data_IF_538623294937
#
_entry.id   IF_538623294937
#
_cell.length_a   1.000
_cell.length_b   1.000
_cell.length_c   1.000
_cell.angle_alpha   90.00
_cell.angle_beta   90.00
_cell.angle_gamma   90.00
#
_symmetry.space_group_name_H-M   'P 1'
#
loop_
_entity.id
_entity.type
_entity.pdbx_description
1 polymer ?
#
# COMPACT_ATOMS: atom_id res chain seq x y z
N UNK A 1 11.65 3.16 -30.30
CA UNK A 1 11.43 2.32 -29.24
C UNK A 1 10.10 2.56 -28.70
N UNK A 2 9.84 3.36 -28.24
CA UNK A 2 7.95 3.53 -27.83
C UNK A 2 6.80 3.33 -28.62
N UNK A 3 7.15 3.67 -30.09
CA UNK A 3 6.17 3.43 -31.20
C UNK A 3 6.88 2.28 -32.20
N UNK A 4 7.12 1.29 -31.19
CA UNK A 4 7.73 0.13 -32.35
C UNK A 4 6.70 -0.70 -31.79
N UNK A 5 6.43 -1.85 -32.86
CA UNK A 5 5.38 -2.65 -32.61
C UNK A 5 5.36 -3.92 -31.04
N UNK A 6 4.67 -3.99 -30.55
CA UNK A 6 4.22 -4.86 -29.14
C UNK A 6 4.42 -6.06 -29.31
N UNK A 7 5.82 -6.51 -28.71
CA UNK A 7 5.72 -8.00 -28.51
C UNK A 7 4.99 -8.96 -27.44
N UNK A 8 4.63 -10.04 -27.62
CA UNK A 8 3.97 -11.08 -26.72
C UNK A 8 5.11 -10.73 -25.19
N UNK A 9 6.06 -10.82 -25.57
CA UNK A 9 6.74 -11.04 -24.18
C UNK A 9 6.47 -9.32 -23.75
N UNK A 10 6.73 -7.88 -24.54
CA UNK A 10 6.21 -7.07 -23.81
C UNK A 10 4.37 -6.76 -22.83
N UNK A 11 4.02 -7.55 -23.41
CA UNK A 11 2.51 -7.36 -23.09
C UNK A 11 2.80 -8.62 -21.98
N UNK A 12 3.04 -9.40 -22.07
CA UNK A 12 3.03 -10.06 -20.28
C UNK A 12 4.12 -9.53 -19.61
N UNK A 13 5.34 -9.06 -19.66
CA UNK A 13 5.99 -8.07 -18.87
C UNK A 13 5.15 -7.55 -18.27
N UNK A 14 4.70 -6.12 -18.86
CA UNK A 14 4.17 -5.38 -18.41
C UNK A 14 2.66 -5.70 -17.57
N UNK A 15 2.25 -6.94 -17.83
CA UNK A 15 0.99 -7.06 -17.10
C UNK A 15 1.00 -7.72 -16.00
N UNK A 16 2.66 -9.09 -15.44
CA UNK A 16 2.95 -9.38 -14.65
C UNK A 16 3.91 -7.89 -13.75
N UNK A 17 4.17 -7.34 -14.32
CA UNK A 17 4.44 -6.00 -13.03
C UNK A 17 3.40 -4.82 -12.93
N UNK A 18 2.88 -4.43 -13.47
CA UNK A 18 1.60 -4.01 -13.62
C UNK A 18 0.43 -4.06 -12.63
N UNK A 19 -0.10 -5.35 -13.00
CA UNK A 19 -1.28 -5.71 -12.25
C UNK A 19 -0.24 -7.27 -11.19
N UNK A 20 -0.80 -8.24 -11.40
CA UNK A 20 -0.40 -9.60 -11.14
C UNK A 20 -0.30 -10.96 -11.77
N UNK A 21 -0.69 -11.26 -12.73
CA UNK A 21 -0.57 -11.87 -14.14
C UNK A 21 -1.22 -10.89 -15.69
N UNK A 22 -0.39 -11.84 -16.50
CA UNK A 22 -0.82 -11.82 -17.91
C UNK A 22 -2.30 -12.07 -18.43
N UNK A 23 -2.78 -12.68 -16.97
CA UNK A 23 -4.44 -13.10 -17.86
C UNK A 23 -5.32 -12.38 -16.10
N UNK A 24 -5.60 -11.24 -17.05
CA UNK A 24 -6.91 -9.99 -16.82
C UNK A 24 -7.80 -10.04 -17.23
N UNK A 25 -9.02 -9.16 -16.36
CA UNK A 25 -10.15 -8.88 -17.05
C UNK A 25 -10.06 -7.57 -17.80
N UNK A 26 -8.80 -6.81 -18.37
CA UNK A 26 -8.64 -5.22 -18.61
C UNK A 26 -10.10 -5.47 -19.82
N UNK A 27 -10.64 -4.51 -19.99
CA UNK A 27 -11.00 -4.32 -21.65
C UNK A 27 -10.31 -3.46 -22.62
N UNK A 28 -9.76 -4.20 -23.64
CA UNK A 28 -9.43 -3.54 -24.55
C UNK A 28 -7.82 -3.89 -24.32
N UNK A 29 -7.49 -3.95 -23.97
CA UNK A 29 -5.75 -4.06 -23.45
C UNK A 29 -5.27 -4.69 -24.64
N UNK A 30 -5.72 -5.94 -25.25
CA UNK A 30 -5.52 -7.05 -26.51
C UNK A 30 -5.47 -5.75 -27.42
N UNK A 31 -5.95 -4.91 -28.13
CA UNK A 31 -6.01 -4.13 -29.21
C UNK A 31 -4.89 -2.99 -29.02
N UNK A 32 -4.02 -2.48 -27.94
CA UNK A 32 -2.79 -2.09 -28.45
C UNK A 32 -1.92 -2.87 -29.03
N UNK A 33 -1.18 -2.18 -29.79
CA UNK A 33 -0.14 -2.43 -30.73
C UNK A 33 1.20 -1.67 -30.39
N UNK A 34 1.14 -0.91 -29.72
CA UNK A 34 3.01 -0.25 -29.16
C UNK A 34 2.32 -0.13 -27.77
N UNK A 35 3.56 0.04 -27.42
CA UNK A 35 4.16 0.40 -25.77
C UNK A 35 3.34 0.89 -24.79
N UNK A 36 2.97 2.13 -25.54
CA UNK A 36 2.26 3.65 -25.26
C UNK A 36 0.78 2.96 -24.95
N UNK A 37 0.30 2.55 -26.30
CA UNK A 37 -0.99 2.10 -26.24
C UNK A 37 -1.30 1.14 -24.93
N UNK A 38 -0.12 0.63 -24.73
CA UNK A 38 -0.45 -0.60 -23.84
C UNK A 38 -0.25 -0.10 -21.63
N UNK A 39 0.60 1.05 -21.82
CA UNK A 39 0.55 1.56 -20.84
C UNK A 39 -0.67 2.87 -20.54
N UNK A 40 -1.39 3.13 -21.66
CA UNK A 40 -2.76 4.69 -21.69
C UNK A 40 -3.71 3.16 -21.15
N UNK A 41 -3.77 2.46 -21.90
CA UNK A 41 -4.94 0.93 -21.54
C UNK A 41 -5.09 0.83 -20.59
N UNK A 42 -3.82 0.02 -19.81
CA UNK A 42 -3.50 -0.08 -18.07
C UNK A 42 -3.74 1.08 -17.05
N UNK A 43 -3.40 2.38 -17.47
CA UNK A 43 -3.54 3.49 -17.09
C UNK A 43 -4.98 4.07 -16.81
N UNK A 44 -5.71 3.53 -17.83
CA UNK A 44 -7.28 4.06 -17.95
C UNK A 44 -7.70 2.86 -16.99
N UNK A 45 -7.78 1.58 -17.09
CA UNK A 45 -8.02 0.38 -16.53
C UNK A 45 -8.00 0.71 -14.66
N UNK A 46 -7.17 2.05 -14.38
CA UNK A 46 -7.64 2.12 -12.57
C UNK A 46 -8.73 2.48 -12.31
N UNK A 47 -9.54 1.72 -11.80
CA UNK A 47 -10.78 2.26 -11.27
C UNK A 47 -11.43 1.97 -9.82
N UNK A 48 -10.93 2.63 -8.84
CA UNK A 48 -11.13 3.00 -7.89
C UNK A 48 -12.20 2.47 -6.77
N UNK A 49 -13.18 2.33 -7.68
CA UNK A 49 -14.71 1.36 -7.00
C UNK A 49 -14.60 0.43 -6.80
N UNK A 50 -15.13 -0.05 -5.80
CA UNK A 50 -15.01 -1.36 -4.91
C UNK A 50 -16.08 -2.33 -5.95
N UNK A 51 -15.72 -3.77 -6.01
CA UNK A 51 -16.58 -4.53 -6.80
C UNK A 51 -17.21 -5.34 -5.95
N UNK A 52 -16.68 -5.91 -4.81
CA UNK A 52 -17.36 -6.68 -3.16
C UNK A 52 -17.39 -5.47 -2.24
N UNK A 53 -18.49 -5.67 -1.62
CA UNK A 53 -19.33 -4.86 -0.72
C UNK A 53 -18.07 -5.38 0.18
N UNK A 54 -17.54 -4.14 1.56
CA UNK A 54 -16.97 -4.49 2.43
C UNK A 54 -17.89 -4.94 3.22
N UNK A 55 -17.64 -5.35 4.81
CA UNK A 55 -17.94 -5.37 5.92
C UNK A 55 -18.92 -4.78 6.76
N UNK A 56 -20.10 -5.22 6.81
CA UNK A 56 -20.70 -3.93 7.24
C UNK A 56 -20.27 -3.04 8.72
N UNK A 57 -19.46 -3.35 9.31
CA UNK A 57 -18.96 -2.72 10.42
C UNK A 57 -17.98 -1.34 10.33
N UNK A 58 -17.35 -1.53 8.80
CA UNK A 58 -16.56 -0.52 8.27
C UNK A 58 -17.20 0.71 7.93
N UNK A 59 -18.70 0.60 7.85
CA UNK A 59 -19.44 1.80 7.87
C UNK A 59 -20.03 2.68 9.27
N UNK A 60 -19.40 2.07 10.08
CA UNK A 60 -19.95 2.21 11.60
C UNK A 60 -18.67 2.09 12.24
N UNK A 61 -18.34 3.36 12.67
CA UNK A 61 -17.46 3.96 13.32
C UNK A 61 -18.09 3.01 15.14
N UNK A 62 -16.98 2.32 15.92
CA UNK A 62 -17.18 2.05 17.10
C UNK A 62 -17.80 2.99 18.34
N UNK A 63 -18.50 3.11 19.36
CA UNK A 63 -18.00 3.93 20.40
C UNK A 63 -16.90 3.56 21.36
N UNK A 64 -16.46 4.29 21.79
CA UNK A 64 -15.00 4.03 22.98
C UNK A 64 -15.73 3.47 24.10
N UNK A 65 -14.62 2.70 24.86
CA UNK A 65 -15.34 2.29 25.97
C UNK A 65 -14.97 3.87 26.88
N UNK A 66 -16.41 3.75 27.95
CA UNK A 66 -15.75 4.80 28.98
C UNK A 66 -15.43 4.21 30.02
N UNK A 67 -14.41 4.39 30.78
CA UNK A 67 -13.78 3.84 31.94
C UNK A 67 -14.84 4.36 32.78
N UNK A 68 -15.87 5.36 33.25
CA UNK A 68 -16.88 5.77 34.00
C UNK A 68 -17.79 5.01 33.61
N UNK A 69 -18.26 3.73 33.04
CA UNK A 69 -19.10 3.06 32.63
C UNK A 69 -19.53 2.41 34.00
N UNK A 70 -20.91 2.15 34.84
CA UNK A 70 -20.99 1.64 35.98
C UNK A 70 -21.12 0.20 36.00
N UNK A 71 -19.55 -0.56 35.46
CA UNK A 71 -20.16 -1.78 35.04
C UNK A 71 -18.96 -2.84 36.17
N UNK A 72 -19.58 -3.72 36.81
CA UNK A 72 -19.07 -4.87 37.93
C UNK A 72 -17.68 -5.46 37.02
N UNK A 73 -16.71 -5.86 37.41
CA UNK A 73 -15.54 -6.47 37.03
C UNK A 73 -16.24 -7.82 36.38
N UNK A 74 -17.03 -8.75 36.58
CA UNK A 74 -17.52 -9.59 35.56
C UNK A 74 -17.98 -8.97 34.54
N UNK A 75 -18.74 -8.07 34.06
CA UNK A 75 -19.28 -7.30 32.65
C UNK A 75 -18.16 -6.77 32.40
N UNK A 76 -17.14 -6.45 32.93
CA UNK A 76 -15.97 -5.55 32.17
C UNK A 76 -15.25 -6.82 31.47
N UNK A 77 -15.07 -7.82 32.35
CA UNK A 77 -14.05 -9.10 31.76
C UNK A 77 -15.13 -9.53 30.60
N UNK A 78 -16.02 -10.07 30.79
CA UNK A 78 -17.17 -10.42 29.57
C UNK A 78 -17.11 -9.07 28.25
N UNK A 79 -16.95 -8.02 28.41
CA UNK A 79 -16.82 -7.36 27.54
C UNK A 79 -15.35 -7.20 26.92
N UNK A 80 -14.53 -7.04 27.63
CA UNK A 80 -12.87 -7.40 27.13
C UNK A 80 -12.40 -8.54 26.26
N UNK A 81 -13.18 -9.60 26.91
CA UNK A 81 -13.40 -11.10 26.14
C UNK A 81 -14.68 -10.59 24.52
N UNK A 82 -15.72 -10.38 24.74
CA UNK A 82 -15.90 -9.71 23.52
C UNK A 82 -15.42 -8.81 22.71
N UNK A 83 -15.15 -7.76 22.99
CA UNK A 83 -14.20 -7.22 22.41
C UNK A 83 -12.98 -7.73 21.53
N UNK A 84 -11.74 -8.65 22.00
CA UNK A 84 -10.81 -9.33 21.47
C UNK A 84 -11.34 -9.96 20.37
N UNK A 85 -12.41 -10.82 20.20
CA UNK A 85 -13.21 -11.78 19.68
C UNK A 85 -13.89 -10.73 18.12
N UNK A 86 -13.95 -9.64 19.01
CA UNK A 86 -14.71 -8.71 17.60
C UNK A 86 -13.69 -8.41 17.05
N UNK A 87 -12.35 -8.00 17.50
CA UNK A 87 -11.09 -7.20 16.90
C UNK A 87 -10.81 -8.18 16.05
N UNK A 88 -10.52 -9.68 16.21
CA UNK A 88 -10.18 -11.00 15.70
C UNK A 88 -11.23 -11.01 14.08
N UNK A 89 -12.51 -10.86 14.35
CA UNK A 89 -13.47 -11.18 12.82
C UNK A 89 -12.96 -9.96 12.26
N UNK A 90 -13.05 -8.67 12.92
CA UNK A 90 -12.60 -7.56 11.80
C UNK A 90 -11.46 -7.99 10.96
N UNK A 91 -9.92 -8.55 11.81
CA UNK A 91 -8.76 -8.37 11.13
C UNK A 91 -9.05 -9.67 10.72
N UNK A 92 -9.77 -10.63 10.13
CA UNK A 92 -10.08 -11.70 9.31
C UNK A 92 -10.96 -10.82 8.00
N UNK A 93 -11.91 -10.61 8.28
CA UNK A 93 -13.18 -10.13 7.49
C UNK A 93 -12.03 -8.89 6.47
N UNK A 94 -11.85 -8.28 6.95
CA UNK A 94 -11.07 -6.98 5.92
C UNK A 94 -9.68 -7.74 4.96
N UNK A 95 -9.47 -8.80 5.77
CA UNK A 95 -7.86 -9.64 4.96
C UNK A 95 -8.86 -10.45 3.97
N UNK A 96 -9.90 -10.84 4.18
CA UNK A 96 -10.97 -11.86 3.33
C UNK A 96 -11.12 -10.85 2.48
N UNK A 97 -11.86 -9.70 2.56
CA UNK A 97 -12.64 -8.94 1.47
C UNK A 97 -11.40 -8.23 0.74
N UNK A 98 -10.24 -7.90 1.09
CA UNK A 98 -9.02 -7.25 0.24
C UNK A 98 -8.80 -8.45 -1.03
N UNK A 99 -8.64 -9.91 -0.33
CA UNK A 99 -8.04 -11.39 -1.12
C UNK A 99 -9.45 -11.03 -2.44
N UNK A 100 -10.67 -11.21 -1.80
CA UNK A 100 -12.22 -11.55 -2.40
C UNK A 100 -12.36 -10.01 -3.60
N UNK A 101 -11.69 -8.89 -3.49
CA UNK A 101 -11.79 -7.19 -4.30
C UNK A 101 -10.66 -7.93 -5.80
N UNK A 102 -9.28 -8.61 -5.13
CA UNK A 102 -8.47 -8.76 -6.08
C UNK A 102 -8.54 -10.10 -6.64
N UNK A 103 -9.32 -11.00 -6.41
CA UNK A 103 -9.84 -12.12 -6.89
C UNK A 103 -10.63 -12.42 -8.13
N UNK A 104 -11.56 -10.88 -8.40
CA UNK A 104 -12.58 -10.38 -9.10
C UNK A 104 -11.64 -10.11 -10.35
N UNK A 105 -10.73 -9.79 -10.68
CA UNK A 105 -9.90 -9.22 -11.78
C UNK A 105 -10.05 -7.71 -12.40
N UNK A 106 -10.82 -7.61 -11.55
CA UNK A 106 -11.78 -6.06 -12.15
C UNK A 106 -11.07 -5.20 -12.89
N UNK A 107 -10.25 -4.54 -11.44
CA UNK A 107 -9.29 -3.47 -11.47
C UNK A 107 -7.57 -3.89 -10.99
N UNK A 108 -7.22 -4.90 -11.78
CA UNK A 108 -5.68 -5.51 -11.03
C UNK A 108 -4.78 -4.69 -10.89
N UNK A 109 -4.47 -3.32 -11.88
CA UNK A 109 -3.73 -2.10 -11.97
C UNK A 109 -4.20 -1.65 -10.08
N UNK A 110 -5.46 -1.24 -10.55
CA UNK A 110 -5.73 -0.20 -8.97
C UNK A 110 -5.10 -1.22 -7.53
N UNK A 111 -5.30 -2.42 -7.54
CA UNK A 111 -5.39 -3.24 -6.46
C UNK A 111 -3.87 -3.31 -6.88
N UNK A 112 -3.14 -3.80 -7.44
CA UNK A 112 -1.33 -3.75 -7.31
C UNK A 112 -0.70 -2.48 -6.47
N UNK A 113 -1.52 -1.56 -7.01
CA UNK A 113 -1.10 0.01 -6.88
C UNK A 113 -1.06 0.11 -5.21
N UNK A 114 -2.61 -0.09 -5.19
CA UNK A 114 -2.92 0.28 -3.62
C UNK A 114 -1.80 -0.55 -2.60
N UNK A 115 -1.56 -2.24 -3.15
CA UNK A 115 -0.35 -2.93 -2.03
C UNK A 115 0.92 -2.15 -2.19
N UNK A 116 1.31 -1.31 -3.38
CA UNK A 116 2.54 -0.15 -2.82
C UNK A 116 1.86 0.21 -1.86
N UNK A 117 0.98 1.82 -2.15
CA UNK A 117 0.26 2.58 -1.52
C UNK A 117 0.39 2.25 0.30
N UNK A 118 -0.19 0.96 0.78
CA UNK A 118 -0.40 0.89 1.84
C UNK A 118 1.21 0.05 1.85
N UNK A 119 1.93 -0.26 1.41
CA UNK A 119 3.40 -0.51 1.71
C UNK A 119 4.25 0.93 2.03
N UNK A 120 3.93 1.75 1.57
CA UNK A 120 4.52 3.28 1.30
C UNK A 120 4.23 3.72 2.67
N UNK A 121 2.90 4.12 3.14
CA UNK A 121 2.38 4.99 4.09
C UNK A 121 1.83 3.52 5.01
N UNK A 122 2.61 2.96 5.62
CA UNK A 122 2.56 1.99 6.48
C UNK A 122 1.55 2.29 8.16
N UNK A 123 0.70 1.28 8.11
CA UNK A 123 0.06 1.22 9.43
C UNK A 123 0.09 -0.45 9.89
N UNK A 124 -0.32 -0.43 10.97
CA UNK A 124 -0.72 -2.08 11.60
C UNK A 124 -1.79 -2.31 11.91
N UNK A 125 -3.11 -3.04 11.39
CA UNK A 125 -4.06 -3.63 11.65
C UNK A 125 -4.44 -4.06 12.91
N UNK A 126 -3.35 -4.59 13.50
CA UNK A 126 -2.94 -4.63 15.14
C UNK A 126 -3.09 -3.43 15.91
N UNK A 127 -2.48 -2.44 15.30
CA UNK A 127 -2.47 -1.38 16.25
C UNK A 127 -3.42 -0.57 15.79
N UNK A 128 -4.26 -0.05 14.87
CA UNK A 128 -5.21 0.74 14.35
C UNK A 128 -6.44 0.40 14.53
N UNK A 129 -6.33 -0.67 14.19
CA UNK A 129 -7.64 -1.60 14.37
C UNK A 129 -8.86 -1.28 13.40
N UNK A 130 -9.72 -2.05 12.75
CA UNK A 130 -10.18 -2.38 12.15
C UNK A 130 -11.24 -0.91 11.32
N UNK A 131 -11.73 0.21 11.76
CA UNK A 131 -12.19 1.26 11.71
C UNK A 131 -11.35 2.18 10.53
N UNK A 132 -10.55 2.23 11.29
CA UNK A 132 -9.49 3.33 10.92
C UNK A 132 -8.55 2.64 10.00
N UNK A 133 -8.09 1.63 9.75
CA UNK A 133 -7.24 1.07 8.58
C UNK A 133 -8.15 0.80 7.39
N UNK A 134 -9.61 0.82 7.62
CA UNK A 134 -10.27 0.94 6.11
C UNK A 134 -10.45 1.92 5.86
N UNK A 135 -10.43 3.21 6.34
CA UNK A 135 -10.51 4.74 6.11
C UNK A 135 -9.37 4.87 5.38
N UNK A 136 -8.22 4.59 6.27
CA UNK A 136 -6.61 4.56 5.38
C UNK A 136 -7.19 3.84 3.88
N UNK A 137 -6.99 2.57 3.68
CA UNK A 137 -7.31 2.21 2.38
C UNK A 137 -8.04 2.30 1.55
N UNK A 138 -9.32 3.27 2.45
CA UNK A 138 -9.99 4.08 1.12
C UNK A 138 -9.51 5.65 0.59
N UNK A 139 -8.97 6.10 1.77
CA UNK A 139 -8.24 7.45 1.37
C UNK A 139 -6.90 6.90 0.23
N UNK A 140 -6.33 6.27 0.49
CA UNK A 140 -4.98 5.89 -0.71
C UNK A 140 -5.49 5.26 -2.19
N UNK A 141 -6.54 4.64 -1.45
CA UNK A 141 -7.71 4.23 -2.91
C UNK A 141 -7.81 5.59 -3.58
N UNK A 142 -8.79 6.04 -3.44
CA UNK A 142 -9.44 7.57 -3.76
C UNK A 142 -8.43 8.26 -4.45
N UNK A 143 -7.30 8.98 -4.01
CA UNK A 143 -6.20 9.43 -4.08
C UNK A 143 -5.05 8.75 -4.82
N UNK A 144 -4.83 7.51 -5.30
CA UNK A 144 -4.00 6.92 -6.23
C UNK A 144 -3.15 7.48 -7.51
N UNK A 145 -4.23 8.17 -8.02
CA UNK A 145 -3.94 8.54 -9.77
C UNK A 145 -4.04 10.44 -9.74
N UNK A 146 -4.07 10.52 -8.12
CA UNK A 146 -4.56 11.99 -7.96
C UNK A 146 -3.14 13.05 -8.07
N UNK A 147 -3.22 14.15 -7.16
CA UNK A 147 -1.84 14.95 -6.81
C UNK A 147 -1.40 13.73 -5.72
N UNK A 148 -0.03 14.36 -5.27
CA UNK A 148 1.00 13.57 -4.53
C UNK A 148 0.44 14.62 -3.28
N UNK A 149 0.67 15.76 -4.04
CA UNK A 149 0.44 16.80 -3.01
C UNK A 149 -0.50 16.67 -2.13
N UNK A 150 -2.19 15.96 -2.70
CA UNK A 150 -3.10 15.92 -2.19
C UNK A 150 -3.14 14.76 -1.21
N UNK A 151 -2.91 14.06 -1.73
CA UNK A 151 -2.17 12.61 -1.00
C UNK A 151 -1.62 12.50 0.74
N UNK A 152 -0.72 13.58 0.21
CA UNK A 152 0.25 13.58 1.21
C UNK A 152 -0.39 14.48 2.43
N UNK A 153 -0.89 15.44 1.90
CA UNK A 153 -2.13 16.51 3.02
C UNK A 153 -2.98 15.85 3.83
N UNK A 154 -3.67 14.68 3.04
CA UNK A 154 -4.53 13.61 3.51
C UNK A 154 -3.79 13.09 4.09
N UNK A 155 -2.68 12.33 3.80
CA UNK A 155 -2.15 10.85 4.87
C UNK A 155 -1.80 11.31 5.97
N UNK A 156 -1.15 12.68 6.06
CA UNK A 156 -0.61 13.12 7.56
C UNK A 156 -1.51 13.63 8.46
N UNK A 157 -2.62 13.74 8.16
CA UNK A 157 -3.70 13.87 9.15
C UNK A 157 -4.56 12.38 8.80
N UNK A 158 -3.95 11.43 8.75
CA UNK A 158 -4.59 10.18 8.68
C UNK A 158 -4.60 9.72 10.03
N UNK A 159 -6.13 9.62 10.77
CA UNK A 159 -6.40 8.92 12.15
C UNK A 159 -5.37 7.85 12.38
N UNK A 160 -5.32 6.54 11.08
CA UNK A 160 -5.01 5.75 11.30
C UNK A 160 -3.48 5.78 11.66
N UNK A 161 -2.73 6.77 10.62
CA UNK A 161 -0.82 6.87 10.53
C UNK A 161 -1.26 7.31 11.94
N UNK A 162 -1.96 8.54 12.66
CA UNK A 162 -1.04 9.47 13.65
C UNK A 162 -1.36 8.08 14.51
N UNK A 163 -2.58 7.63 14.70
CA UNK A 163 -2.28 6.41 15.60
C UNK A 163 -1.21 5.71 16.03
N UNK A 164 -0.93 5.18 14.37
CA UNK A 164 -0.05 4.13 14.46
C UNK A 164 2.07 4.71 14.80
N UNK A 165 1.80 6.31 14.75
CA UNK A 165 3.27 6.77 15.10
C UNK A 165 2.80 7.35 16.40
N UNK A 166 2.19 7.14 17.47
CA UNK A 166 2.11 7.48 18.25
C UNK A 166 1.72 9.43 18.48
N UNK A 167 1.00 9.84 17.63
CA UNK A 167 0.92 11.41 17.41
C UNK A 167 -0.28 11.82 18.18
N UNK A 168 -1.12 11.00 18.69
CA UNK A 168 -2.30 11.80 19.22
C UNK A 168 -1.86 11.75 21.10
N UNK A 169 -0.60 11.14 20.88
CA UNK A 169 -0.07 12.15 22.36
C UNK A 169 1.14 12.65 22.39
N UNK A 170 1.43 13.53 20.93
CA UNK A 170 2.43 14.69 20.95
C UNK A 170 1.51 16.33 21.31
N UNK A 171 2.41 16.66 22.37
CA UNK A 171 1.70 18.14 22.81
C UNK A 171 2.77 18.73 22.97
N UNK A 172 1.89 20.08 23.03
CA UNK A 172 2.89 20.97 23.65
C UNK A 172 4.09 20.77 25.11
N UNK A 173 5.19 21.28 24.93
CA UNK A 173 5.88 20.65 25.95
C UNK A 173 6.63 19.67 26.26
N UNK A 174 5.94 18.32 25.69
CA UNK A 174 6.34 17.26 25.56
C UNK A 174 6.07 16.43 23.81
N UNK A 175 6.82 17.12 22.88
CA UNK A 175 6.62 16.88 21.50
C UNK A 175 7.00 15.02 21.26
N UNK A 176 6.60 14.60 20.70
CA UNK A 176 6.84 13.11 20.57
C UNK A 176 7.16 12.89 18.76
N UNK A 177 8.45 12.85 18.52
CA UNK A 177 9.67 12.58 17.72
C UNK A 177 9.26 11.72 16.49
N UNK A 178 8.29 10.66 17.13
CA UNK A 178 8.05 9.33 16.38
C UNK A 178 7.65 9.73 14.98
N UNK A 179 6.46 10.31 15.19
CA UNK A 179 5.94 10.51 13.50
C UNK A 179 6.60 11.56 12.45
N UNK A 180 7.10 12.41 13.38
CA UNK A 180 8.01 13.29 12.70
C UNK A 180 9.46 12.83 11.81
N UNK A 181 10.02 12.23 12.58
CA UNK A 181 11.07 10.87 12.04
C UNK A 181 10.47 10.21 11.21
N UNK A 182 9.42 9.33 11.20
CA UNK A 182 8.77 8.63 9.86
C UNK A 182 8.69 9.19 8.60
N UNK A 183 8.15 10.64 9.40
CA UNK A 183 7.74 11.20 8.01
C UNK A 183 8.56 11.59 7.33
N UNK A 184 9.74 12.38 7.38
CA UNK A 184 10.97 12.98 7.12
C UNK A 184 11.65 11.51 6.30
N UNK A 185 12.02 10.43 7.48
CA UNK A 185 12.84 9.55 6.77
C UNK A 185 12.21 8.57 5.76
N UNK A 186 10.97 8.20 5.93
CA UNK A 186 10.56 6.48 5.24
C UNK A 186 9.70 7.54 4.23
N UNK A 187 8.65 8.47 4.42
CA UNK A 187 7.93 8.57 3.32
C UNK A 187 8.14 9.91 2.55
N UNK A 188 8.98 11.04 2.94
CA UNK A 188 9.57 11.77 2.23
C UNK A 188 10.69 12.01 2.04
N UNK A 189 11.76 12.41 2.65
CA UNK A 189 12.91 12.85 2.19
C UNK A 189 14.10 11.57 2.62
N UNK A 190 14.30 10.36 3.24
CA UNK A 190 15.52 9.79 3.23
C UNK A 190 16.04 9.83 4.16
N UNK A 191 16.78 8.73 5.09
CA UNK A 191 17.99 9.08 5.90
C UNK A 191 18.88 9.91 5.32
N UNK A 192 19.55 11.00 5.89
CA UNK A 192 20.27 11.86 5.56
C UNK A 192 19.95 13.18 5.05
N UNK A 193 19.02 13.02 4.38
CA UNK A 193 18.32 14.34 4.42
C UNK A 193 18.18 15.15 4.83
N UNK A 194 18.00 15.36 6.00
CA UNK A 194 17.15 15.93 7.32
C UNK A 194 18.42 15.77 8.61
N UNK A 195 18.44 16.81 9.72
CA UNK A 195 19.35 16.37 10.74
C UNK A 195 17.92 16.52 11.99
N UNK A 196 18.65 15.86 12.97
CA UNK A 196 18.07 16.13 14.35
C UNK A 196 17.08 16.98 14.83
N UNK A 197 17.48 18.39 14.51
CA UNK A 197 16.58 19.71 14.48
C UNK A 197 15.46 19.22 13.76
N UNK A 198 15.64 18.90 12.72
CA UNK A 198 14.42 19.20 11.72
C UNK A 198 13.73 18.14 12.41
N UNK A 199 13.74 16.70 12.83
CA UNK A 199 12.78 15.90 13.72
C UNK A 199 12.09 16.67 14.77
N UNK A 200 12.62 17.41 15.89
CA UNK A 200 12.45 17.77 16.69
C UNK A 200 11.37 19.02 16.89
N UNK A 201 11.87 20.12 15.07
CA UNK A 201 10.95 21.20 14.79
C UNK A 201 9.68 20.75 14.17
N UNK A 202 9.80 19.46 13.41
CA UNK A 202 8.86 18.84 13.00
C UNK A 202 7.92 18.14 13.85
N UNK A 203 8.21 17.48 14.85
CA UNK A 203 7.24 17.19 16.34
C UNK A 203 6.58 18.30 17.04
N UNK A 204 7.19 19.25 16.92
CA UNK A 204 6.74 20.57 17.36
C UNK A 204 5.67 20.75 16.78
N UNK A 205 6.25 20.69 15.13
CA UNK A 205 4.56 21.14 14.28
C UNK A 205 3.62 20.27 15.02
N UNK A 206 3.55 19.51 14.81
CA UNK A 206 2.38 18.00 14.61
C UNK A 206 1.99 17.79 16.47
N UNK A 207 2.30 18.75 17.39
CA UNK A 207 1.70 18.84 18.20
C UNK A 207 0.21 19.48 18.34
N UNK A 208 -0.79 18.62 19.00
CA UNK A 208 -2.41 18.78 18.88
C UNK A 208 -2.64 18.15 17.92
N UNK A 209 -2.36 17.82 16.65
CA UNK A 209 -2.50 16.76 15.65
C UNK A 209 -3.27 15.68 16.15
N UNK A 210 -4.10 15.37 16.06
CA UNK A 210 -4.81 13.76 16.94
C UNK A 210 -6.30 13.83 16.22
N UNK A 211 -7.00 12.76 16.81
CA UNK A 211 -8.16 11.67 16.34
C UNK A 211 -9.42 11.90 17.21
N UNK A 212 -10.67 12.20 17.24
CA UNK A 212 -11.32 12.09 18.13
C UNK A 212 -11.76 10.07 18.17
N UNK A 213 -12.09 9.63 20.01
CA UNK A 213 -12.48 8.56 20.19
C UNK A 213 -13.60 7.56 19.73
N UNK A 214 -14.72 8.74 19.23
CA UNK A 214 -15.89 8.55 19.14
C UNK A 214 -16.53 8.75 17.61
N UNK A 215 -15.53 9.07 16.96
CA UNK A 215 -15.69 9.14 15.44
C UNK A 215 -14.68 8.72 14.28
N UNK A 216 -13.49 8.49 15.20
CA UNK A 216 -12.13 8.50 14.82
C UNK A 216 -11.78 9.41 13.49
N UNK A 217 -12.31 10.74 13.32
CA UNK A 217 -12.04 11.80 12.60
C UNK A 217 -11.06 12.84 13.10
N UNK A 218 -9.91 13.20 12.22
CA UNK A 218 -9.18 14.49 12.41
C UNK A 218 -9.23 15.37 13.59
N UNK A 219 -9.03 15.53 14.44
CA UNK A 219 -9.13 16.97 15.00
C UNK A 219 -7.76 17.58 15.16
N UNK A 220 -7.63 18.76 15.22
CA UNK A 220 -6.12 19.51 15.41
C UNK A 220 -6.89 20.28 17.20
N UNK A 221 -6.41 20.02 17.75
CA UNK A 221 -6.17 20.23 19.43
C UNK A 221 -5.44 21.67 19.61
N UNK A 222 -5.93 22.71 19.59
CA UNK A 222 -5.33 24.23 19.39
C UNK A 222 -4.79 24.29 20.64
N UNK A 223 -5.07 23.81 21.87
CA UNK A 223 -4.95 24.25 23.36
C UNK A 223 -3.50 23.32 23.41
N UNK A 224 -3.58 22.55 22.90
CA UNK A 224 -2.36 21.22 22.81
C UNK A 224 -1.40 21.81 21.91
N UNK A 225 -1.19 22.84 20.78
CA UNK A 225 -0.35 22.82 19.97
C UNK A 225 0.73 23.80 20.84
N UNK A 226 2.12 23.92 19.83
CA UNK A 226 3.18 24.58 19.81
C UNK A 226 3.07 25.83 19.30
N UNK A 227 2.64 27.08 19.60
CA UNK A 227 2.51 28.24 18.63
C UNK A 227 3.88 28.76 18.47
N UNK A 228 4.53 28.34 19.15
CA UNK A 228 6.28 28.70 18.87
C UNK A 228 6.86 29.12 17.52
N UNK A 229 7.44 29.80 17.09
CA UNK A 229 8.70 30.20 15.88
C UNK A 229 9.20 28.18 15.62
N UNK A 230 9.22 27.83 14.47
CA UNK A 230 10.04 26.82 14.43
C UNK A 230 10.74 26.59 12.82
N UNK A 231 11.99 26.25 12.71
CA UNK A 231 12.56 26.23 11.89
C UNK A 231 12.78 24.93 11.50
N UNK A 232 12.44 24.69 10.25
CA UNK A 232 12.61 23.60 9.39
C UNK A 232 12.78 23.64 8.04
N UNK A 233 14.25 22.90 7.72
CA UNK A 233 14.71 22.21 6.86
C UNK A 233 15.47 23.60 6.03
N UNK A 234 15.79 24.61 7.29
CA UNK A 234 16.24 25.89 6.99
C UNK A 234 15.46 27.15 6.67
N UNK A 235 14.37 26.97 6.90
CA UNK A 235 12.65 27.94 6.62
C UNK A 235 12.44 28.03 8.13
N UNK A 236 12.23 29.63 8.64
CA UNK A 236 11.23 29.77 9.74
C UNK A 236 10.08 30.16 9.90
N UNK A 237 9.22 29.87 10.67
CA UNK A 237 7.84 30.35 10.98
C UNK A 237 6.96 29.76 11.51
N UNK A 238 5.64 30.26 11.65
CA UNK A 238 5.17 29.62 12.99
C UNK A 238 4.35 28.45 11.91
N UNK A 239 4.77 27.64 11.59
CA UNK A 239 3.96 26.60 10.99
C UNK A 239 2.99 25.36 11.51
N UNK A 240 1.74 24.54 11.07
CA UNK A 240 0.64 24.02 11.58
C UNK A 240 0.70 22.82 10.55
N UNK A 241 0.69 21.54 11.35
CA UNK A 241 0.03 20.06 9.92
C UNK A 241 -0.42 21.20 8.62
N UNK A 242 -0.70 21.50 8.22
CA UNK A 242 -1.67 22.03 7.43
C UNK A 242 -0.33 22.21 6.56
N UNK A 243 0.29 23.45 6.72
CA UNK A 243 1.56 23.60 6.04
C UNK A 243 2.67 23.23 5.52
N UNK A 244 3.13 21.98 5.78
CA UNK A 244 3.98 20.94 6.34
C UNK A 244 4.06 20.27 4.81
N UNK A 245 3.01 19.90 3.98
CA UNK A 245 3.28 18.93 3.11
C UNK A 245 3.84 20.21 1.85
N UNK A 246 3.74 21.08 1.43
CA UNK A 246 4.34 22.14 0.21
C UNK A 246 5.67 22.27 0.97
N UNK A 247 5.74 22.42 2.39
CA UNK A 247 7.24 22.76 2.77
C UNK A 247 8.15 21.64 2.52
N UNK A 248 7.92 20.34 2.49
CA UNK A 248 8.49 19.30 2.27
C UNK A 248 8.49 18.87 1.10
N UNK A 249 7.29 19.15 -0.05
CA UNK A 249 7.21 18.75 -1.52
C UNK A 249 8.64 19.52 -2.28
N UNK A 250 8.58 20.79 -1.36
CA UNK A 250 9.30 21.75 -2.66
C UNK A 250 10.91 21.36 -2.14
N UNK A 251 11.27 20.18 -1.63
CA UNK A 251 12.34 20.02 -1.01
C UNK A 251 12.55 18.62 -2.09
N UNK A 252 13.88 18.92 -3.12
CA UNK A 252 14.08 18.09 -4.46
C UNK A 252 13.74 16.68 -4.38
N UNK A 253 14.42 16.00 -3.04
CA UNK A 253 14.37 14.35 -2.26
C UNK A 253 13.00 13.97 -2.52
N UNK A 254 12.05 15.06 -2.28
CA UNK A 254 10.50 14.51 -1.34
C UNK A 254 9.63 13.64 -3.26
N UNK A 255 10.46 14.32 -4.51
CA UNK A 255 9.80 13.96 -5.51
C UNK A 255 10.88 12.27 -5.47
N UNK A 256 12.08 12.28 -5.70
CA UNK A 256 13.27 11.45 -5.78
C UNK A 256 13.21 10.21 -5.01
N UNK A 257 12.32 10.57 -3.76
CA UNK A 257 12.20 8.98 -2.64
C UNK A 257 10.97 8.50 -3.25
N UNK A 258 10.06 8.73 -3.31
CA UNK A 258 8.67 8.50 -3.88
C UNK A 258 9.14 7.41 -5.26
N UNK A 259 9.58 8.44 -6.40
CA UNK A 259 10.20 7.78 -7.88
C UNK A 259 11.14 6.22 -7.33
N UNK A 260 12.30 6.64 -6.22
CA UNK A 260 13.20 5.34 -5.81
C UNK A 260 12.11 4.35 -5.56
N UNK A 261 11.05 4.63 -4.64
CA UNK A 261 10.51 3.73 -4.18
C UNK A 261 9.45 2.69 -5.23
N UNK A 262 8.37 3.96 -6.06
CA UNK A 262 7.61 3.63 -7.14
C UNK A 262 8.92 2.13 -8.67
N UNK A 263 10.14 3.06 -8.65
CA UNK A 263 11.21 2.55 -9.82
C UNK A 263 11.21 1.27 -8.95
N UNK A 264 11.63 0.65 -7.26
CA UNK A 264 11.76 -0.95 -6.88
C UNK A 264 10.49 -1.17 -6.95
N UNK A 265 9.53 -0.85 -7.01
CA UNK A 265 8.21 -1.43 -7.16
C UNK A 265 7.88 -2.03 -8.71
N UNK A 266 8.14 -1.59 -9.61
CA UNK A 266 7.88 -1.73 -10.79
C UNK A 266 9.27 -1.85 -11.63
N UNK A 267 10.60 -1.30 -11.63
CA UNK A 267 11.57 -1.51 -12.88
C UNK A 267 12.45 -2.39 -12.61
N UNK A 268 13.50 -2.23 -11.24
CA UNK A 268 14.13 -2.80 -11.05
C UNK A 268 15.06 -2.95 -9.72
N UNK A 269 15.35 -3.62 -9.01
CA UNK A 269 15.76 -3.18 -7.44
C UNK A 269 16.95 -2.87 -7.24
N UNK A 270 17.56 -2.19 -8.31
CA UNK A 270 18.70 -1.33 -8.46
C UNK A 270 18.12 0.09 -8.82
N UNK A 271 18.20 1.25 -8.20
CA UNK A 271 17.71 2.71 -9.24
C UNK A 271 18.61 3.40 -10.20
N UNK A 272 17.66 3.73 -10.81
CA UNK A 272 18.91 4.49 -11.79
C UNK A 272 18.43 5.95 -11.18
N UNK A 273 19.59 6.75 -10.49
CA UNK A 273 19.74 8.17 -10.12
C UNK A 273 19.47 8.86 -10.89
N UNK A 274 19.90 8.81 -12.50
CA UNK A 274 19.90 9.54 -13.75
C UNK A 274 18.43 9.85 -13.97
N UNK A 275 18.19 8.79 -14.50
CA UNK A 275 16.20 8.59 -14.10
C UNK A 275 15.68 9.08 -13.01
N UNK A 276 15.88 8.76 -11.98
CA UNK A 276 15.12 9.24 -11.07
C UNK A 276 14.87 10.82 -10.90
N UNK A 277 16.24 11.63 -10.97
CA UNK A 277 16.73 13.00 -10.85
C UNK A 277 15.61 13.34 -12.00
N UNK A 278 15.69 12.87 -13.90
CA UNK A 278 14.65 13.63 -14.48
C UNK A 278 13.73 13.27 -14.19
N UNK A 279 12.96 12.00 -13.98
CA UNK A 279 11.70 11.74 -13.34
C UNK A 279 10.86 12.74 -12.65
N UNK A 280 11.95 13.16 -11.58
CA UNK A 280 11.51 14.16 -10.24
C UNK A 280 11.24 15.39 -10.60
N UNK A 281 12.12 16.00 -11.64
CA UNK A 281 12.21 17.22 -12.27
C UNK A 281 10.71 16.95 -12.82
N UNK A 282 10.49 16.10 -14.04
CA UNK A 282 8.92 16.28 -14.83
C UNK A 282 7.77 15.89 -13.45
N UNK A 283 7.97 15.27 -12.46
CA UNK A 283 6.92 15.24 -11.55
C UNK A 283 6.41 16.16 -10.96
N UNK A 284 7.48 17.65 -10.84
CA UNK A 284 7.49 18.57 -10.02
C UNK A 284 6.72 19.48 -11.04
N UNK A 285 7.08 19.74 -12.37
CA UNK A 285 6.30 20.15 -13.46
C UNK A 285 5.32 20.17 -13.88
N UNK A 286 4.68 18.46 -13.30
CA UNK A 286 3.53 18.37 -13.33
C UNK A 286 2.04 18.30 -12.41
N UNK A 287 2.71 19.24 -11.11
CA UNK A 287 1.81 19.48 -9.91
C UNK A 287 2.26 18.80 -9.12
N UNK A 288 3.04 17.34 -9.30
CA UNK A 288 2.97 16.33 -8.84
C UNK A 288 1.72 15.24 -9.01
N UNK A 289 1.27 14.96 -10.43
CA UNK A 289 0.38 14.35 -10.61
C UNK A 289 1.11 12.91 -10.71
N UNK A 290 0.24 12.12 -10.07
CA UNK A 290 0.62 10.59 -9.64
C UNK A 290 0.16 9.95 -11.80
N UNK A 291 -1.12 10.11 -12.13
CA UNK A 291 -1.27 9.90 -13.45
C UNK A 291 0.14 10.19 -14.18
N UNK A 292 0.47 11.28 -14.56
CA UNK A 292 1.82 11.64 -15.21
C UNK A 292 3.08 11.01 -15.04
N UNK A 293 2.99 10.68 -13.45
CA UNK A 293 4.11 10.40 -12.98
C UNK A 293 4.20 8.89 -13.56
N UNK A 294 3.16 7.68 -13.25
CA UNK A 294 3.21 6.53 -13.19
C UNK A 294 2.67 6.49 -15.20
N UNK A 295 2.55 7.08 -15.74
CA UNK A 295 2.71 7.09 -17.46
C UNK A 295 3.94 7.30 -17.57
N UNK A 296 4.76 8.28 -17.33
CA UNK A 296 6.27 8.31 -17.92
C UNK A 296 7.00 7.17 -16.95
N UNK A 297 7.11 6.70 -15.75
CA UNK A 297 7.70 5.84 -15.42
C UNK A 297 7.82 4.28 -16.05
N UNK A 298 6.25 4.00 -16.27
CA UNK A 298 6.09 2.71 -17.26
C UNK A 298 6.47 2.71 -18.86
N UNK A 299 6.85 3.59 -18.88
CA UNK A 299 7.68 4.12 -20.45
C UNK A 299 8.90 4.29 -20.46
N UNK A 300 9.39 4.39 -18.96
CA UNK A 300 11.00 4.47 -19.41
C UNK A 300 11.27 3.18 -19.80
N UNK A 301 12.38 3.45 -20.82
CA UNK A 301 13.01 2.29 -21.51
C UNK A 301 13.79 1.20 -20.68
N UNK A 302 13.96 1.55 -19.18
CA UNK A 302 14.52 0.60 -18.58
C UNK A 302 13.09 0.60 -17.88
N UNK A 303 12.37 0.29 -18.16
CA UNK A 303 10.74 -1.19 -17.53
C UNK A 303 11.33 -1.88 -18.74
N UNK A 304 11.63 -1.78 -19.97
CA UNK A 304 11.16 -3.02 -21.20
C UNK A 304 12.24 -3.46 -21.37
N UNK A 305 13.88 -3.12 -20.74
CA UNK A 305 15.14 -3.84 -20.80
C UNK A 305 14.62 -4.92 -20.56
N UNK A 306 15.36 -6.32 -21.44
CA UNK A 306 15.55 -7.38 -21.04
C UNK A 306 16.22 -7.69 -19.63
N UNK A 307 17.27 -7.09 -18.99
CA UNK A 307 18.01 -7.51 -18.15
C UNK A 307 16.40 -6.66 -16.88
N UNK A 308 15.49 -5.99 -16.54
CA UNK A 308 14.79 -6.14 -15.84
C UNK A 308 13.20 -6.63 -16.09
N UNK A 309 13.16 -7.56 -17.15
CA UNK A 309 11.77 -8.61 -17.35
C UNK A 309 11.63 -9.22 -15.48
N UNK A 310 12.81 -10.12 -15.37
CA UNK A 310 12.74 -10.85 -14.10
C UNK A 310 13.30 -10.89 -13.05
N UNK A 311 13.93 -9.34 -12.93
CA UNK A 311 14.53 -8.97 -11.63
C UNK A 311 14.14 -8.56 -10.59
N UNK A 312 13.16 -8.59 -10.37
CA UNK A 312 11.99 -8.54 -8.85
C UNK A 312 11.46 -9.45 -8.81
N UNK A 313 11.19 -10.01 -7.02
CA UNK A 313 10.88 -10.97 -6.69
C UNK A 313 9.49 -10.92 -6.68
N UNK A 314 8.44 -11.52 -6.63
CA UNK A 314 7.41 -11.61 -6.64
C UNK A 314 7.01 -10.89 -5.04
N UNK A 315 6.34 -10.47 -4.46
CA UNK A 315 5.53 -10.81 -3.09
C UNK A 315 5.18 -11.57 -2.97
N UNK A 316 4.26 -12.62 -1.71
CA UNK A 316 3.71 -13.50 -1.98
C UNK A 316 2.03 -13.17 -2.32
N UNK A 317 1.85 -12.07 -2.20
CA UNK A 317 0.30 -12.02 -2.85
C UNK A 317 0.31 -11.65 -4.37
N UNK A 318 1.35 -11.38 -4.97
CA UNK A 318 1.70 -11.12 -6.26
C UNK A 318 1.70 -12.47 -6.97
N UNK A 319 2.82 -13.76 -6.35
CA UNK A 319 3.05 -14.77 -6.54
C UNK A 319 1.67 -15.76 -6.30
N UNK A 320 0.69 -16.02 -5.40
CA UNK A 320 -0.41 -16.36 -5.18
C UNK A 320 -1.63 -16.14 -6.15
N UNK A 321 -1.54 -14.76 -6.75
CA UNK A 321 -2.55 -13.96 -7.80
C UNK A 321 -2.34 -14.70 -8.93
N UNK A 322 -1.09 -14.36 -9.04
CA UNK A 322 -0.12 -15.01 -10.30
C UNK A 322 -0.65 -16.34 -10.80
N UNK A 323 -0.38 -17.71 -9.86
CA UNK A 323 -0.67 -18.87 -9.95
C UNK A 323 -1.97 -19.01 -10.23
N UNK A 324 -2.81 -18.53 -9.27
CA UNK A 324 -4.00 -18.43 -9.67
C UNK A 324 -4.73 -18.15 -11.03
N UNK A 325 -4.15 -17.16 -11.36
CA UNK A 325 -5.02 -16.39 -12.71
C UNK A 325 -4.11 -16.46 -14.32
N UNK A 326 -2.84 -17.13 -14.22
CA UNK A 326 -2.26 -17.99 -15.36
C UNK A 326 -2.88 -19.40 -15.48
N UNK A 327 -3.53 -20.13 -14.38
CA UNK A 327 -3.87 -21.03 -14.47
C UNK A 327 -5.46 -21.42 -14.88
N UNK A 328 -6.49 -20.21 -14.29
CA UNK A 328 -8.11 -19.92 -14.46
C UNK A 328 -8.69 -20.76 -13.86
N UNK A 329 -7.80 -20.63 -12.53
CA UNK A 329 -8.12 -20.97 -10.95
C UNK A 329 -8.31 -19.73 -10.16
N UNK A 330 -10.13 -20.08 -10.09
CA UNK A 330 -10.49 -19.04 -8.89
C UNK A 330 -9.54 -19.16 -7.65
N UNK A 331 -9.01 -17.78 -7.72
CA UNK A 331 -8.33 -17.14 -5.96
C UNK A 331 -9.93 -17.26 -5.05
N UNK A 332 -9.65 -18.05 -4.23
CA UNK A 332 -10.97 -18.26 -3.11
C UNK A 332 -10.32 -17.99 -1.86
N UNK A 333 -10.67 -16.79 -1.49
CA UNK A 333 -10.06 -16.03 -0.01
C UNK A 333 -10.72 -17.39 1.32
N UNK A 334 -9.82 -17.66 2.26
CA UNK A 334 -9.97 -18.22 3.22
C UNK A 334 -8.97 -18.38 4.00
N UNK A 335 -9.31 -18.66 5.86
CA UNK A 335 -8.18 -18.03 6.73
C UNK A 335 -7.31 -19.20 6.57
N UNK A 336 -6.88 -20.30 5.83
CA UNK A 336 -5.95 -21.09 5.03
C UNK A 336 -4.89 -20.11 4.33
N UNK A 337 -5.50 -19.57 3.14
CA UNK A 337 -4.66 -18.60 2.52
C UNK A 337 -4.52 -17.57 3.65
N UNK A 338 -4.77 -16.74 4.18
CA UNK A 338 -4.28 -15.70 4.95
C UNK A 338 -3.41 -16.27 5.64
N UNK A 339 -3.26 -17.34 6.01
CA UNK A 339 -2.46 -17.52 7.25
C UNK A 339 -1.10 -18.23 6.07
N UNK A 340 -1.34 -18.59 4.94
CA UNK A 340 -0.15 -19.10 4.11
C UNK A 340 0.36 -17.59 3.57
N UNK A 341 0.23 -16.50 3.23
CA UNK A 341 0.61 -14.99 3.02
C UNK A 341 0.89 -14.64 3.94
N UNK A 342 0.64 -14.55 5.07
CA UNK A 342 1.78 -14.56 6.85
C UNK A 342 2.83 -15.37 6.59
N UNK A 343 2.58 -16.60 6.37
CA UNK A 343 3.90 -17.32 6.76
C UNK A 343 4.75 -17.27 5.71
N UNK A 344 4.29 -16.71 4.12
CA UNK A 344 4.91 -16.67 3.70
C UNK A 344 5.89 -15.10 3.33
N UNK A 345 5.30 -14.15 4.65
CA UNK A 345 5.85 -12.84 5.22
C UNK A 345 5.14 -11.30 4.95
N UNK A 346 3.93 -11.94 3.89
CA UNK A 346 3.12 -10.48 3.88
C UNK A 346 1.70 -10.45 4.15
N UNK A 347 1.66 -10.53 5.72
CA UNK A 347 0.61 -10.38 6.63
C UNK A 347 -0.34 -9.35 6.13
N UNK A 348 -1.25 -9.24 5.17
CA UNK A 348 -2.36 -8.42 4.36
C UNK A 348 -2.54 -7.07 5.78
N UNK A 349 -2.64 -5.88 5.85
CA UNK A 349 -2.82 -4.60 6.51
C UNK A 349 -1.76 -5.18 7.73
N UNK A 350 -0.99 -5.76 7.83
CA UNK A 350 0.36 -5.96 9.18
C UNK A 350 1.36 -6.12 8.63
N UNK A 351 2.26 -5.08 7.82
CA UNK A 351 3.24 -4.96 8.11
C UNK A 351 4.29 -5.78 9.08
N UNK A 352 5.31 -5.81 9.23
CA UNK A 352 6.21 -6.48 10.24
C UNK A 352 6.82 -5.26 11.11
N UNK A 353 7.04 -3.95 10.38
CA UNK A 353 7.35 -3.00 11.16
C UNK A 353 6.72 -1.55 10.38
N UNK A 354 7.65 -0.25 10.82
CA UNK A 354 6.66 0.91 10.16
C UNK A 354 7.41 0.75 8.78
N UNK A 355 8.54 0.57 8.22
CA UNK A 355 9.44 0.58 6.83
C UNK A 355 8.25 -0.21 5.80
N UNK A 356 7.62 -1.20 6.68
CA UNK A 356 6.59 -1.59 5.34
C UNK A 356 6.82 -3.28 5.10
N UNK A 357 6.27 -4.16 4.83
CA UNK A 357 6.63 -5.21 4.28
C UNK A 357 7.90 -5.44 3.40
N UNK A 358 9.19 -6.61 3.61
CA UNK A 358 10.30 -6.97 3.38
C UNK A 358 10.10 -6.88 1.44
N UNK A 359 11.13 -6.69 1.14
CA UNK A 359 11.05 -6.56 -0.51
C UNK A 359 12.33 -7.79 -1.13
N UNK A 360 12.11 -8.02 -2.65
CA UNK A 360 13.61 -8.37 -3.08
C UNK A 360 13.40 -9.70 -2.56
N UNK A 361 14.71 -10.34 -2.19
CA UNK A 361 15.47 -11.27 -1.53
C UNK A 361 15.10 -11.58 -0.55
N UNK A 362 14.04 -10.62 0.54
CA UNK A 362 14.15 -10.92 1.85
C UNK A 362 13.00 -12.09 1.34
N UNK A 363 11.71 -12.04 0.39
CA UNK A 363 10.76 -12.72 0.07
C UNK A 363 11.26 -14.28 -0.44
N UNK A 364 12.45 -14.43 -0.61
CA UNK A 364 13.05 -15.92 -0.15
C UNK A 364 14.54 -16.06 0.36
N UNK A 365 13.92 -16.53 1.85
CA UNK A 365 15.05 -17.00 2.24
C UNK A 365 14.21 -18.58 3.17
N UNK A 366 15.29 -18.85 3.59
CA UNK A 366 14.86 -21.12 3.69
C UNK A 366 13.02 -21.19 3.98
N UNK A 367 12.71 -19.94 5.26
CA UNK A 367 11.21 -20.51 5.67
C UNK A 367 10.38 -20.20 4.49
N UNK A 368 10.34 -19.03 4.24
CA UNK A 368 9.77 -18.51 2.88
C UNK A 368 9.42 -19.17 1.70
N UNK A 369 10.70 -19.82 1.52
CA UNK A 369 10.84 -20.37 0.00
C UNK A 369 10.41 -22.19 0.42
N UNK A 370 10.05 -22.80 1.54
CA UNK A 370 9.20 -23.57 1.42
C UNK A 370 8.35 -23.70 1.95
N UNK A 371 7.34 -22.38 2.42
CA UNK A 371 6.33 -21.77 2.40
C UNK A 371 5.59 -22.19 1.01
N UNK A 372 6.32 -21.34 0.20
CA UNK A 372 6.05 -20.82 -1.22
C UNK A 372 5.88 -21.82 -2.02
N UNK A 373 6.80 -23.02 -1.65
CA UNK A 373 6.93 -24.18 -2.75
C UNK A 373 5.57 -25.47 -1.87
N UNK A 374 4.99 -25.75 -0.73
CA UNK A 374 4.06 -26.22 0.38
C UNK A 374 2.84 -25.46 -0.17
N UNK A 375 2.75 -23.95 -0.81
CA UNK A 375 1.69 -23.21 -1.19
C UNK A 375 1.37 -23.93 -2.54
N UNK A 376 2.28 -23.83 -3.24
CA UNK A 376 2.69 -24.89 -4.67
C UNK A 376 1.58 -25.64 -4.97
N UNK A 377 2.48 -26.97 -4.02
CA UNK A 377 2.17 -27.97 -4.18
C UNK A 377 0.68 -28.62 -3.73
N UNK A 378 0.25 -27.55 -3.14
CA UNK A 378 -1.16 -27.51 -2.35
C UNK A 378 -2.57 -26.51 -3.61
N UNK A 379 -1.42 -25.77 -5.11
CA UNK A 379 -2.23 -26.11 -5.64
C UNK A 379 -2.39 -26.72 -6.82
N UNK A 380 -1.44 -27.33 -6.77
CA UNK A 380 -1.19 -28.79 -7.89
C UNK A 380 -2.33 -29.41 -7.62
N UNK A 381 -2.13 -30.14 -6.41
CA UNK A 381 -3.04 -31.26 -6.09
C UNK A 381 -4.21 -30.52 -6.51
N UNK A 382 -4.63 -29.71 -6.01
CA UNK A 382 -6.15 -29.25 -5.95
C UNK A 382 -6.53 -29.02 -7.70
N UNK A 383 -5.69 -28.09 -8.66
CA UNK A 383 -5.82 -28.36 -9.95
C UNK A 383 -5.63 -29.83 -10.62
N UNK A 384 -5.11 -30.76 -10.19
CA UNK A 384 -5.35 -32.16 -10.46
C UNK A 384 -6.24 -32.70 -10.22
N UNK A 385 -7.21 -32.51 -9.37
CA UNK A 385 -8.72 -32.98 -8.91
C UNK A 385 -9.86 -32.08 -9.18
N UNK A 386 -9.20 -31.21 -10.16
CA UNK A 386 -10.15 -30.26 -10.99
C UNK A 386 -9.72 -30.88 -12.44
N UNK A 387 -9.03 -31.59 -13.05
CA UNK A 387 -9.18 -31.90 -14.44
C UNK A 387 -9.49 -33.48 -14.20
N UNK A 388 -10.78 -33.46 -15.57
CA UNK A 388 -11.76 -34.81 -15.21
C UNK A 388 -10.34 -36.06 -15.46
N UNK A 389 -10.58 -37.32 -14.67
CA UNK A 389 -9.67 -38.42 -14.62
C UNK A 389 -9.56 -38.93 -16.40
N UNK A 390 -8.71 -38.80 -16.69
CA UNK A 390 -8.88 -39.06 -18.53
C UNK A 390 -8.96 -40.95 -18.34
N UNK A 391 -10.34 -40.68 -18.78
CA UNK A 391 -11.19 -42.71 -19.13
C UNK A 391 -11.61 -42.47 -20.08
N UNK A 392 -11.14 -41.17 -21.10
CA UNK A 392 -11.49 -41.17 -22.59
C UNK A 392 -10.19 -41.61 -23.45
N UNK A 393 -9.60 -42.30 -23.22
CA UNK A 393 -8.83 -42.74 -24.09
C UNK A 393 -8.56 -44.03 -24.56
N UNK A 394 -9.73 -44.73 -24.14
CA UNK A 394 -9.87 -46.64 -24.58
C UNK A 394 -10.67 -46.72 -25.53
N UNK A 395 -11.09 -45.95 -26.41
CA UNK A 395 -11.97 -45.87 -26.88
C UNK A 395 -11.53 -45.48 -28.63
N UNK A 396 -9.87 -45.60 -29.15
CA UNK A 396 -9.14 -45.14 -30.20
C UNK A 396 -8.25 -46.98 -30.17
N UNK A 397 -9.07 -48.14 -30.22
CA UNK A 397 -8.39 -48.80 -30.51
C UNK A 397 -8.82 -49.62 -31.96
#
# INVERSE_FOLDING_TARGET
MLGEPLTPGDREHALKRIAFSENTNIAGIDKARTREELVNALLESINPALVVVPPAWTLQYPQPIDNKWPMGDEIRQLYKHQRVQQLRSQKRELKSWWLQQIAQKRSPVAERLLVFWHNFYTTELRKVHGPLMWRQHMLLRQHMLGSYSDLMAAIIKNPALLRYLDNQKNRKGNPNENFARELLELYTLGEGHYNESDIKELARVFTGASFQARSGEYQFFQNQHDNGEKTLLGKTGTYQPIDITDLLLAHPRAAEHLIEKLWQAYISPTPNEIAIKRLAVYFREQDYSLYSLLHKLWLEPAFWENANRYSLVKSPLEYVANLHWRNDISLKPSDHLIRDLEEMGQDLFDPPDVGGWPEGRDWINSSRLINRERYRRQFASRMSLQLPESDELEHLK
#
